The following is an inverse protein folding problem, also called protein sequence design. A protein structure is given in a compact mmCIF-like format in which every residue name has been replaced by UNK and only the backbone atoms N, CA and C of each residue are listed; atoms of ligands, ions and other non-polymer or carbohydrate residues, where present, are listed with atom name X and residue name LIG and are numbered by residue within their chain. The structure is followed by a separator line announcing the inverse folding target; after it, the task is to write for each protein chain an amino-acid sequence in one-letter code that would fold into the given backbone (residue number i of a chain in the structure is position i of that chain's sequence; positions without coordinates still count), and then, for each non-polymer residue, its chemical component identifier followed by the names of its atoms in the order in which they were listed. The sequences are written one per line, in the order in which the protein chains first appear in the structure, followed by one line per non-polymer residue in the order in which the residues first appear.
data_IF_466958778986
#
_entry.id   IF_466958778986
#
_cell.length_a   1.000
_cell.length_b   1.000
_cell.length_c   1.000
_cell.angle_alpha   90.00
_cell.angle_beta   90.00
_cell.angle_gamma   90.00
#
_symmetry.space_group_name_H-M   'P 1'
#
loop_
_entity.id
_entity.type
_entity.pdbx_description
1 polymer ?
#
# COMPACT_ATOMS: atom_id res chain seq x y z
N UNK A 1 -43.26 -12.52 -54.01
CA UNK A 1 -43.07 -10.78 -54.38
C UNK A 1 -44.54 -10.32 -53.90
N UNK A 2 -44.78 -8.94 -53.37
CA UNK A 2 -45.18 -8.58 -52.69
C UNK A 2 -45.35 -9.24 -50.89
N UNK A 3 -45.21 -8.29 -49.92
CA UNK A 3 -45.78 -7.14 -49.43
C UNK A 3 -46.55 -7.37 -48.40
N UNK A 4 -47.27 -7.08 -47.32
CA UNK A 4 -46.32 -5.94 -46.11
C UNK A 4 -47.47 -5.84 -45.24
N UNK A 5 -46.80 -5.15 -44.11
CA UNK A 5 -48.04 -4.44 -42.79
C UNK A 5 -48.54 -5.09 -41.51
N UNK A 6 -48.02 -5.34 -41.08
CA UNK A 6 -48.17 -4.77 -39.52
C UNK A 6 -49.56 -4.36 -38.75
N UNK A 7 -49.72 -4.51 -37.41
CA UNK A 7 -50.96 -4.47 -36.36
C UNK A 7 -52.15 -4.67 -36.59
N UNK A 8 -53.03 -4.71 -35.33
CA UNK A 8 -53.05 -4.11 -34.24
C UNK A 8 -53.81 -5.49 -33.26
N UNK A 9 -53.50 -5.45 -32.22
CA UNK A 9 -54.45 -5.99 -31.05
C UNK A 9 -54.49 -5.41 -29.39
N UNK A 10 -56.00 -4.88 -29.43
CA UNK A 10 -55.66 -4.13 -27.96
C UNK A 10 -57.00 -5.02 -26.98
N UNK A 11 -56.47 -4.36 -25.73
CA UNK A 11 -57.30 -4.59 -25.06
C UNK A 11 -57.14 -4.04 -23.54
N UNK A 12 -58.59 -3.34 -23.38
CA UNK A 12 -59.15 -2.60 -22.06
C UNK A 12 -59.68 -3.42 -20.96
N UNK A 13 -60.56 -2.59 -19.65
CA UNK A 13 -60.02 -1.82 -18.81
C UNK A 13 -60.70 -2.47 -17.28
N UNK A 14 -60.93 -1.59 -16.41
CA UNK A 14 -60.47 -0.16 -16.15
C UNK A 14 -59.47 0.21 -14.27
N UNK A 15 -60.19 1.11 -13.98
CA UNK A 15 -60.35 0.99 -12.03
C UNK A 15 -58.88 1.53 -11.39
N UNK A 16 -58.58 2.87 -10.93
CA UNK A 16 -58.86 3.43 -10.31
C UNK A 16 -59.38 3.42 -9.16
N UNK A 17 -59.10 3.43 -7.82
CA UNK A 17 -58.49 5.05 -7.58
C UNK A 17 -57.38 4.52 -6.23
N UNK A 18 -56.40 5.55 -6.75
CA UNK A 18 -55.22 6.26 -5.12
C UNK A 18 -54.12 6.42 -5.37
N UNK A 19 -53.47 7.75 -5.21
CA UNK A 19 -52.55 8.24 -4.94
C UNK A 19 -52.49 8.51 -3.69
N UNK A 20 -50.88 8.30 -2.98
CA UNK A 20 -50.39 9.74 -2.52
C UNK A 20 -48.71 10.00 -3.39
N UNK A 21 -48.39 10.86 -3.24
CA UNK A 21 -47.12 11.45 -3.81
C UNK A 21 -46.33 10.24 -3.57
N UNK A 22 -45.18 10.37 -4.55
CA UNK A 22 -43.63 9.75 -3.67
C UNK A 22 -42.56 10.55 -4.91
N UNK A 23 -41.88 11.38 -3.57
CA UNK A 23 -41.07 12.64 -4.77
C UNK A 23 -39.72 12.33 -5.39
N UNK A 24 -39.57 12.62 -6.64
CA UNK A 24 -38.33 12.49 -7.59
C UNK A 24 -37.48 11.95 -6.94
N UNK A 25 -36.89 11.50 -5.93
CA UNK A 25 -35.34 11.66 -5.15
C UNK A 25 -34.56 10.55 -6.64
N UNK A 26 -33.60 11.36 -7.32
CA UNK A 26 -33.15 11.21 -8.19
C UNK A 26 -31.55 10.10 -7.92
N UNK A 27 -32.23 9.02 -7.90
CA UNK A 27 -31.00 8.24 -7.93
C UNK A 27 -29.30 8.16 -8.69
N UNK A 28 -28.90 9.57 -8.24
CA UNK A 28 -27.60 10.01 -8.88
C UNK A 28 -26.53 8.95 -8.49
N UNK A 29 -25.97 7.81 -9.40
CA UNK A 29 -25.36 6.84 -9.34
C UNK A 29 -23.89 7.67 -8.89
N UNK A 30 -23.46 7.45 -8.35
CA UNK A 30 -22.42 7.90 -7.41
C UNK A 30 -21.15 7.38 -7.88
N UNK A 31 -20.63 7.70 -9.58
CA UNK A 31 -19.54 7.25 -9.98
C UNK A 31 -18.74 6.71 -8.92
N UNK A 32 -18.01 5.61 -9.17
CA UNK A 32 -16.66 5.28 -8.25
C UNK A 32 -16.00 6.44 -7.85
N UNK A 33 -15.57 6.43 -6.44
CA UNK A 33 -14.27 8.02 -6.46
C UNK A 33 -13.25 7.73 -7.47
N UNK A 34 -13.05 8.75 -8.23
CA UNK A 34 -12.17 8.76 -9.38
C UNK A 34 -10.70 8.39 -8.41
N UNK A 35 -10.34 7.57 -9.13
CA UNK A 35 -8.89 7.20 -8.47
C UNK A 35 -8.31 8.00 -9.04
N UNK A 36 -7.91 8.82 -8.04
CA UNK A 36 -6.97 9.60 -7.51
C UNK A 36 -5.57 8.95 -8.17
N UNK A 37 -4.72 9.50 -9.70
CA UNK A 37 -3.72 8.74 -9.80
C UNK A 37 -2.58 9.62 -9.08
N UNK A 38 -2.01 8.63 -8.24
CA UNK A 38 -1.41 9.24 -6.79
C UNK A 38 0.12 9.26 -7.65
N UNK A 39 0.55 10.88 -7.30
CA UNK A 39 1.72 11.33 -7.91
C UNK A 39 2.55 11.88 -7.53
N UNK A 40 3.98 12.13 -7.42
CA UNK A 40 5.42 12.89 -7.07
C UNK A 40 4.63 14.08 -6.45
N UNK A 41 4.11 14.63 -5.45
CA UNK A 41 3.66 15.95 -5.24
C UNK A 41 4.07 16.66 -4.11
N UNK A 42 4.87 17.88 -4.19
CA UNK A 42 5.65 19.23 -3.30
C UNK A 42 4.90 20.43 -3.11
N UNK A 43 5.07 20.63 -1.81
CA UNK A 43 4.91 21.85 -1.85
C UNK A 43 5.92 23.06 -1.66
N UNK A 44 7.00 23.25 -2.42
CA UNK A 44 8.38 23.64 -2.11
C UNK A 44 7.93 25.22 -2.55
N UNK A 45 7.63 25.86 -3.58
CA UNK A 45 7.50 27.07 -3.91
C UNK A 45 7.35 28.11 -2.80
N UNK A 46 6.58 28.22 -2.02
CA UNK A 46 6.62 28.71 -0.65
C UNK A 46 7.97 28.73 0.36
N UNK A 47 8.43 27.66 -0.05
CA UNK A 47 9.81 27.89 1.30
C UNK A 47 10.59 28.22 0.56
N UNK A 48 11.60 29.54 0.56
CA UNK A 48 12.36 30.28 0.24
C UNK A 48 13.64 29.93 -0.82
N UNK A 49 14.50 28.74 0.54
CA UNK A 49 15.59 27.93 0.44
C UNK A 49 15.33 27.11 -0.38
N UNK A 50 14.08 26.47 -0.62
CA UNK A 50 13.90 25.13 -1.43
C UNK A 50 13.16 25.36 -2.84
N UNK A 51 12.61 26.32 -2.89
CA UNK A 51 12.09 26.75 -4.30
C UNK A 51 12.59 26.54 -5.48
N UNK A 52 14.02 26.87 -5.35
CA UNK A 52 15.51 26.74 -6.60
C UNK A 52 15.11 25.21 -6.83
N UNK A 53 14.64 24.67 -5.99
CA UNK A 53 14.66 22.98 -6.54
C UNK A 53 13.74 22.55 -7.63
N UNK A 54 12.78 23.50 -7.53
CA UNK A 54 11.26 22.95 -8.23
C UNK A 54 11.32 22.35 -9.52
N UNK A 55 12.73 23.12 -10.11
CA UNK A 55 12.50 23.35 -11.68
C UNK A 55 13.35 21.83 -11.99
N UNK A 56 14.29 21.40 -10.62
CA UNK A 56 15.04 20.15 -11.23
C UNK A 56 14.06 19.14 -10.72
N UNK A 57 13.25 19.18 -9.94
CA UNK A 57 12.67 17.91 -9.34
C UNK A 57 11.46 18.04 -10.73
N UNK A 58 11.02 19.00 -11.09
CA UNK A 58 9.86 18.75 -12.53
C UNK A 58 10.76 18.25 -13.55
N UNK A 59 12.08 18.01 -13.78
CA UNK A 59 12.70 17.64 -14.81
C UNK A 59 12.82 16.11 -14.60
N UNK A 60 11.85 15.49 -13.72
CA UNK A 60 11.97 14.11 -13.35
C UNK A 60 11.75 13.21 -14.46
N UNK A 61 11.77 11.65 -14.69
CA UNK A 61 10.42 11.09 -15.42
C UNK A 61 9.47 10.83 -14.97
N UNK A 62 9.15 11.25 -14.43
CA UNK A 62 7.69 11.25 -13.04
C UNK A 62 6.79 11.86 -13.05
N UNK A 63 5.54 11.37 -13.08
CA UNK A 63 4.48 12.75 -12.72
C UNK A 63 4.39 13.27 -11.72
N UNK A 64 5.11 14.94 -11.97
CA UNK A 64 5.39 15.25 -10.50
C UNK A 64 3.99 16.38 -10.84
N UNK A 65 3.59 17.06 -9.06
CA UNK A 65 2.50 18.30 -9.40
C UNK A 65 2.92 19.16 -8.04
N UNK A 66 2.52 20.05 -8.04
CA UNK A 66 2.73 20.97 -6.74
C UNK A 66 1.33 21.01 -6.21
N UNK A 67 1.20 21.11 -5.40
CA UNK A 67 0.25 21.25 -3.94
C UNK A 67 0.32 22.41 -3.01
N UNK A 68 -0.57 22.33 -1.73
CA UNK A 68 -0.43 22.62 -0.97
C UNK A 68 -0.31 21.32 0.00
N UNK A 69 0.58 20.92 1.19
CA UNK A 69 0.28 19.92 1.95
C UNK A 69 0.61 19.86 3.22
N UNK A 70 -0.24 20.02 4.47
CA UNK A 70 0.19 20.67 5.56
C UNK A 70 0.66 20.09 6.86
N UNK A 71 0.96 18.84 6.77
CA UNK A 71 2.59 18.44 7.35
C UNK A 71 3.34 17.21 7.31
N UNK A 72 3.71 17.94 6.00
CA UNK A 72 4.91 17.17 4.70
C UNK A 72 5.17 18.17 3.92
N UNK A 73 6.69 18.25 3.54
CA UNK A 73 7.06 19.05 2.13
C UNK A 73 6.88 18.47 0.91
N UNK A 74 7.29 17.06 1.12
CA UNK A 74 6.88 16.00 -0.24
C UNK A 74 6.40 14.74 0.16
N UNK A 75 5.08 14.10 -0.64
CA UNK A 75 5.19 13.03 -1.18
C UNK A 75 5.13 11.76 -2.33
N UNK A 76 5.07 11.14 -2.15
CA UNK A 76 4.88 10.28 -3.50
C UNK A 76 4.54 8.64 -3.53
N UNK A 77 4.06 8.47 -3.92
CA UNK A 77 3.90 6.82 -4.17
C UNK A 77 4.87 5.65 -4.35
N UNK A 78 4.20 4.90 -2.58
CA UNK A 78 5.43 3.24 -2.86
C UNK A 78 4.41 3.02 -3.90
N UNK A 79 4.91 2.42 -5.33
CA UNK A 79 3.78 1.32 -6.05
C UNK A 79 4.04 0.03 -5.33
N UNK A 80 2.81 -0.74 -4.94
CA UNK A 80 3.01 -2.14 -4.77
C UNK A 80 1.94 -2.58 -5.83
N UNK A 81 2.49 -3.61 -6.06
CA UNK A 81 1.69 -4.98 -6.80
C UNK A 81 0.78 -5.31 -5.91
N UNK A 82 -0.21 -5.33 -6.56
CA UNK A 82 -1.84 -6.32 -5.97
C UNK A 82 -2.31 -5.28 -4.39
N UNK A 83 -1.53 -4.56 -4.41
CA UNK A 83 -2.28 -3.65 -2.81
C UNK A 83 -2.24 -2.12 -3.12
N UNK A 84 -3.24 -1.42 -2.44
CA UNK A 84 -3.33 0.15 -2.69
C UNK A 84 -1.28 0.64 -2.01
N UNK A 85 -1.51 1.39 -2.84
CA UNK A 85 -0.06 1.96 -3.27
C UNK A 85 -0.07 3.14 -1.97
N UNK A 86 0.81 2.97 -0.99
CA UNK A 86 1.33 3.42 0.19
C UNK A 86 2.17 4.93 -0.37
N UNK A 87 1.91 5.98 0.58
CA UNK A 87 2.32 7.16 0.55
C UNK A 87 3.73 7.29 1.42
N UNK A 88 4.40 7.89 0.76
CA UNK A 88 6.48 7.97 1.64
C UNK A 88 5.89 9.91 1.94
N UNK A 89 6.61 10.57 2.83
CA UNK A 89 6.23 11.34 3.28
C UNK A 89 7.61 11.86 3.68
N UNK A 90 7.98 13.12 3.13
CA UNK A 90 9.39 13.66 3.88
C UNK A 90 9.05 14.65 4.26
N UNK A 91 9.44 15.89 5.24
CA UNK A 91 9.47 17.24 5.57
C UNK A 91 10.97 17.41 5.56
N UNK A 92 11.28 18.98 4.65
CA UNK A 92 12.83 19.15 4.46
C UNK A 92 12.87 20.15 5.20
N UNK A 93 13.67 20.48 5.89
CA UNK A 93 14.95 21.32 7.10
C UNK A 93 15.75 21.77 6.67
N UNK A 94 16.09 23.42 6.56
CA UNK A 94 17.84 23.70 7.29
C UNK A 94 17.93 23.21 8.65
N UNK A 95 19.19 22.87 9.24
CA UNK A 95 19.73 23.03 10.49
C UNK A 95 19.18 23.91 11.58
N UNK A 96 19.18 25.18 10.78
CA UNK A 96 18.60 26.14 11.87
C UNK A 96 17.04 26.01 12.05
N UNK A 97 16.25 25.95 10.78
CA UNK A 97 15.24 25.24 10.97
C UNK A 97 14.69 24.28 12.10
N UNK A 98 15.48 23.14 12.14
CA UNK A 98 15.41 21.62 13.02
C UNK A 98 15.40 22.40 14.25
N UNK A 99 16.48 22.96 14.66
CA UNK A 99 16.74 23.54 16.17
C UNK A 99 15.11 24.89 16.63
N UNK A 100 14.40 25.25 15.60
CA UNK A 100 13.68 25.89 15.91
C UNK A 100 12.38 25.13 16.89
N UNK A 101 11.58 25.19 17.79
CA UNK A 101 10.10 24.92 18.26
C UNK A 101 9.06 24.60 16.87
N UNK A 102 9.17 25.21 16.15
CA UNK A 102 8.49 24.84 14.78
C UNK A 102 8.86 23.83 14.40
N UNK A 103 10.26 23.93 13.70
CA UNK A 103 10.82 22.94 13.04
C UNK A 103 10.83 21.23 14.20
N UNK A 104 10.98 21.40 15.35
CA UNK A 104 10.72 19.98 15.98
C UNK A 104 9.24 19.90 15.99
N UNK A 105 8.04 20.99 15.78
CA UNK A 105 6.87 20.49 15.55
C UNK A 105 6.57 20.00 14.58
N UNK A 106 6.93 20.35 13.36
CA UNK A 106 7.03 19.83 11.96
C UNK A 106 7.97 18.18 11.68
N UNK A 107 8.46 17.92 12.47
CA UNK A 107 9.17 16.48 12.88
C UNK A 107 8.24 15.73 13.48
N UNK A 108 7.81 16.25 14.64
CA UNK A 108 6.76 15.46 15.51
C UNK A 108 5.28 15.19 14.54
N UNK A 109 4.82 16.24 14.11
CA UNK A 109 3.50 15.96 12.86
C UNK A 109 3.77 14.95 11.52
N UNK A 110 4.94 14.84 11.30
CA UNK A 110 5.27 14.02 10.47
C UNK A 110 5.35 12.45 10.86
N UNK A 111 5.92 12.42 12.07
CA UNK A 111 6.15 11.17 12.58
C UNK A 111 4.66 10.50 12.72
N UNK A 112 3.56 11.34 13.40
CA UNK A 112 2.33 11.27 14.38
C UNK A 112 1.57 10.61 12.78
N UNK A 113 1.84 11.62 11.62
CA UNK A 113 0.67 11.16 10.67
C UNK A 113 0.96 9.99 10.01
N UNK A 114 2.01 9.02 10.23
CA UNK A 114 2.18 7.37 9.85
C UNK A 114 2.71 6.87 10.64
N UNK A 115 2.38 7.13 11.87
CA UNK A 115 3.22 6.43 12.87
C UNK A 115 4.33 5.71 13.08
N UNK A 116 5.16 6.89 12.70
CA UNK A 116 6.85 6.53 11.69
C UNK A 116 6.90 6.00 10.37
N UNK A 117 6.02 5.08 9.77
CA UNK A 117 5.83 4.50 8.65
C UNK A 117 5.89 5.35 7.77
N UNK A 118 7.21 4.93 6.94
CA UNK A 118 7.34 5.68 5.13
C UNK A 118 7.43 7.27 5.43
N UNK A 119 7.85 7.66 6.53
CA UNK A 119 8.70 9.16 6.90
C UNK A 119 9.76 9.21 6.91
N UNK A 120 10.91 10.29 6.37
CA UNK A 120 11.61 10.63 6.61
C UNK A 120 11.62 11.94 6.98
N UNK A 121 12.84 12.83 7.40
CA UNK A 121 13.28 14.46 7.79
C UNK A 121 14.58 14.18 6.49
N UNK A 122 14.40 15.18 5.73
CA UNK A 122 15.89 15.43 4.16
C UNK A 122 16.13 17.12 5.35
N UNK A 123 17.69 16.72 5.71
CA UNK A 123 17.97 17.92 6.38
C UNK A 123 19.30 18.51 5.58
N UNK A 124 19.24 19.66 5.58
CA UNK A 124 20.19 20.32 4.72
C UNK A 124 21.16 20.99 5.94
N UNK A 125 22.19 20.37 5.78
CA UNK A 125 23.66 21.00 6.74
C UNK A 125 23.61 21.72 6.28
N UNK A 126 24.57 22.82 7.16
CA UNK A 126 25.32 23.52 6.86
C UNK A 126 27.05 23.68 6.37
N UNK A 127 27.51 24.83 5.61
CA UNK A 127 28.40 24.16 4.85
C UNK A 127 29.74 24.52 5.94
N UNK A 128 29.89 24.90 6.47
CA UNK A 128 31.45 25.04 7.69
C UNK A 128 31.85 23.81 8.42
N UNK A 129 30.59 23.23 8.80
CA UNK A 129 31.08 21.93 9.94
C UNK A 129 29.76 20.58 9.66
N UNK A 130 29.26 20.37 8.56
CA UNK A 130 28.09 19.59 8.39
C UNK A 130 28.25 18.18 9.36
N UNK A 131 29.38 17.56 9.34
CA UNK A 131 29.15 16.18 10.23
C UNK A 131 29.27 16.69 11.50
N UNK A 132 29.65 17.66 11.97
CA UNK A 132 29.71 17.88 13.37
C UNK A 132 28.38 18.13 14.00
N UNK A 133 27.63 19.14 13.00
CA UNK A 133 26.47 19.42 13.25
C UNK A 133 25.88 18.19 13.24
N UNK A 134 25.16 17.49 12.05
CA UNK A 134 24.75 15.99 12.21
C UNK A 134 25.10 15.15 13.28
N UNK A 135 26.36 14.81 13.99
CA UNK A 135 26.68 13.76 14.83
C UNK A 135 25.56 14.60 16.12
N UNK A 136 25.80 16.08 16.34
CA UNK A 136 24.99 16.53 17.48
C UNK A 136 23.79 16.92 16.86
N UNK A 137 22.97 16.56 16.27
CA UNK A 137 21.43 16.63 15.91
C UNK A 137 21.16 15.28 16.11
N UNK A 138 22.15 14.16 16.39
CA UNK A 138 21.87 13.05 15.91
C UNK A 138 22.31 12.38 16.89
N UNK A 139 22.81 13.06 18.54
CA UNK A 139 22.78 13.08 19.47
C UNK A 139 21.71 13.54 20.39
N UNK A 140 21.58 14.19 19.85
CA UNK A 140 20.14 15.21 20.42
C UNK A 140 18.43 14.53 20.45
N UNK A 141 18.87 13.41 19.28
CA UNK A 141 17.42 13.01 18.93
C UNK A 141 17.69 11.00 18.84
N UNK A 142 18.27 10.64 20.09
CA UNK A 142 18.88 9.31 20.26
C UNK A 142 17.35 8.58 21.08
N UNK A 143 17.13 9.49 21.91
CA UNK A 143 15.72 9.74 23.30
C UNK A 143 14.13 9.41 22.75
N UNK A 144 14.35 10.32 21.34
CA UNK A 144 12.87 10.06 21.21
C UNK A 144 12.49 9.75 19.40
N UNK A 145 11.13 8.99 19.90
CA UNK A 145 10.72 8.42 18.42
C UNK A 145 10.50 9.58 17.28
N UNK A 146 11.82 9.47 16.79
CA UNK A 146 11.82 10.69 15.79
C UNK A 146 11.82 9.54 14.19
N UNK A 147 11.55 10.34 12.61
CA UNK A 147 11.29 9.83 11.70
C UNK A 147 13.11 9.94 11.02
N UNK A 148 13.20 8.96 10.35
CA UNK A 148 14.86 8.82 9.96
C UNK A 148 15.25 10.37 9.33
N UNK A 149 16.67 10.84 9.69
CA UNK A 149 16.90 12.12 8.54
C UNK A 149 17.97 11.90 8.01
N UNK A 150 17.96 12.43 6.95
CA UNK A 150 18.53 12.00 6.56
C UNK A 150 19.49 13.44 5.50
N UNK A 151 20.70 12.99 5.72
CA UNK A 151 21.82 14.68 5.91
C UNK A 151 21.95 14.92 4.26
N UNK A 152 21.84 15.68 3.85
CA UNK A 152 22.02 16.49 2.07
C UNK A 152 22.88 17.89 2.37
N UNK A 153 24.38 18.18 1.46
CA UNK A 153 25.32 19.00 1.61
C UNK A 153 24.34 20.29 0.98
N UNK A 154 23.65 19.96 0.09
CA UNK A 154 23.31 21.18 -1.00
C UNK A 154 21.97 21.05 -1.56
N UNK A 155 20.99 21.94 -1.04
CA UNK A 155 19.73 21.55 -2.14
C UNK A 155 19.36 21.01 -3.42
N UNK A 156 20.74 20.81 -3.90
CA UNK A 156 21.04 20.45 -5.41
C UNK A 156 21.10 18.89 -5.44
N UNK A 157 21.27 18.41 -4.19
CA UNK A 157 21.27 16.86 -3.51
C UNK A 157 20.30 16.60 -3.61
N UNK A 158 19.01 16.85 -3.28
CA UNK A 158 17.48 16.47 -2.50
C UNK A 158 16.94 15.51 -3.83
N UNK A 159 17.40 15.85 -5.13
CA UNK A 159 16.72 15.02 -6.34
C UNK A 159 17.16 14.14 -6.33
N UNK A 160 18.51 13.65 -6.14
CA UNK A 160 19.40 12.26 -5.79
C UNK A 160 19.07 11.45 -4.65
N UNK A 161 18.61 11.90 -3.55
CA UNK A 161 18.20 11.48 -1.66
C UNK A 161 16.59 11.12 -2.11
N UNK A 162 15.84 11.85 -2.77
CA UNK A 162 14.47 11.60 -3.60
C UNK A 162 14.47 10.11 -4.36
N UNK A 163 14.88 9.93 -5.34
CA UNK A 163 15.39 8.99 -6.51
C UNK A 163 16.04 7.70 -5.66
N UNK A 164 16.86 7.93 -4.40
CA UNK A 164 17.04 7.21 -4.16
C UNK A 164 16.32 6.21 -3.36
N UNK A 165 15.64 7.48 -2.23
CA UNK A 165 14.50 6.56 -0.97
C UNK A 165 13.33 5.78 -1.93
N UNK A 166 13.30 6.26 -3.29
CA UNK A 166 12.34 5.50 -3.85
C UNK A 166 12.91 4.54 -4.38
N UNK A 167 13.74 3.83 -4.78
CA UNK A 167 14.51 2.82 -4.82
C UNK A 167 14.74 2.05 -3.84
N UNK A 168 14.68 2.01 -2.84
CA UNK A 168 15.27 1.66 -1.24
C UNK A 168 13.86 1.08 -1.01
N UNK A 169 12.51 2.22 -0.71
CA UNK A 169 10.95 1.63 -0.79
C UNK A 169 10.80 0.77 -1.87
N UNK A 170 11.00 0.50 -3.06
CA UNK A 170 10.91 -0.52 -3.74
C UNK A 170 11.43 -1.85 -3.72
N UNK A 171 12.67 -1.68 -3.38
CA UNK A 171 14.01 -2.95 -3.15
C UNK A 171 13.73 -3.67 -2.06
N UNK A 172 13.40 -2.65 -0.67
CA UNK A 172 13.39 -3.66 0.84
C UNK A 172 11.80 -4.52 0.78
N UNK A 173 10.52 -3.55 0.08
CA UNK A 173 9.52 -4.48 -0.03
C UNK A 173 9.58 -5.89 -0.92
N UNK A 174 10.51 -5.78 -1.89
CA UNK A 174 10.70 -6.96 -2.75
C UNK A 174 11.63 -8.30 -1.86
N UNK A 175 12.38 -7.83 -0.79
CA UNK A 175 13.25 -9.45 -0.11
C UNK A 175 11.78 -8.89 1.22
N UNK A 176 11.43 -7.99 1.67
CA UNK A 176 9.74 -8.57 2.70
C UNK A 176 9.09 -9.05 1.83
N UNK A 177 8.66 -9.19 1.03
CA UNK A 177 7.44 -10.34 0.35
C UNK A 177 8.02 -11.41 -0.39
N UNK A 178 9.24 -11.58 -0.18
CA UNK A 178 10.04 -12.84 -0.75
C UNK A 178 9.89 -13.81 0.92
N UNK A 179 10.60 -12.89 1.87
CA UNK A 179 10.78 -13.78 2.91
C UNK A 179 9.39 -14.14 3.93
N UNK A 180 8.49 -13.43 3.28
CA UNK A 180 6.89 -13.31 3.51
C UNK A 180 6.57 -14.62 2.75
N UNK A 181 6.41 -14.81 1.46
CA UNK A 181 5.82 -16.21 0.99
C UNK A 181 7.19 -17.51 1.36
N UNK A 182 8.22 -17.04 1.65
CA UNK A 182 9.25 -18.55 2.25
C UNK A 182 8.84 -18.83 3.54
N UNK A 183 8.60 -18.08 4.52
CA UNK A 183 7.49 -18.19 5.69
C UNK A 183 6.01 -18.76 5.37
N UNK A 184 5.76 -18.23 4.65
CA UNK A 184 4.19 -19.13 4.35
C UNK A 184 4.58 -20.30 3.69
N UNK A 185 5.37 -20.42 2.84
CA UNK A 185 5.30 -21.86 2.28
C UNK A 185 6.05 -22.90 3.24
N UNK A 186 6.96 -22.66 4.36
CA UNK A 186 7.72 -23.11 5.24
C UNK A 186 6.56 -24.01 6.05
N UNK A 187 5.47 -22.86 6.46
CA UNK A 187 4.11 -23.04 7.35
C UNK A 187 3.26 -24.07 6.35
N UNK A 188 3.01 -23.46 5.23
CA UNK A 188 2.26 -24.57 4.38
C UNK A 188 2.71 -26.05 4.47
N UNK A 189 4.58 -26.40 4.29
CA UNK A 189 4.72 -27.39 4.64
C UNK A 189 4.30 -27.94 5.90
N UNK A 190 4.04 -27.68 7.02
CA UNK A 190 3.42 -28.43 8.21
C UNK A 190 2.12 -28.25 8.32
N UNK A 191 1.32 -28.20 7.63
CA UNK A 191 0.20 -27.89 7.27
C UNK A 191 -0.71 -29.27 6.87
N UNK A 192 -0.02 -30.26 7.42
CA UNK A 192 -0.71 -31.36 6.99
C UNK A 192 -0.34 -32.56 8.36
N UNK A 193 -1.17 -33.46 7.87
CA UNK A 193 -0.56 -34.52 9.34
C UNK A 193 -0.09 -36.09 9.13
N UNK A 194 0.78 -35.93 9.79
CA UNK A 194 1.75 -36.70 9.77
C UNK A 194 3.48 -36.39 8.46
N UNK A 195 3.55 -36.76 7.65
CA UNK A 195 4.75 -36.17 7.14
C UNK A 195 4.45 -34.62 5.93
N UNK A 196 5.65 -34.09 6.53
CA UNK A 196 5.73 -32.28 5.95
C UNK A 196 5.14 -32.27 4.22
N UNK A 197 4.74 -31.45 3.51
CA UNK A 197 4.65 -31.78 2.14
C UNK A 197 5.83 -31.54 1.68
N UNK A 198 6.09 -31.92 0.47
CA UNK A 198 7.28 -31.57 -0.50
C UNK A 198 7.06 -30.00 -0.80
N UNK A 199 8.21 -29.02 -1.08
CA UNK A 199 8.72 -27.50 -1.76
C UNK A 199 7.99 -27.40 -2.65
N UNK A 200 7.07 -28.35 -3.64
CA UNK A 200 7.01 -28.34 -4.83
C UNK A 200 5.29 -28.37 -4.90
N UNK A 201 4.90 -28.83 -3.84
CA UNK A 201 3.26 -29.36 -3.25
C UNK A 201 3.32 -28.14 -2.60
N UNK A 202 4.15 -27.77 -1.74
CA UNK A 202 3.76 -26.05 -0.87
C UNK A 202 4.17 -24.90 -2.02
N UNK A 203 4.71 -24.81 -3.02
CA UNK A 203 4.44 -23.92 -4.20
C UNK A 203 3.63 -24.16 -4.58
N UNK A 204 2.85 -25.07 -5.27
CA UNK A 204 1.65 -24.72 -6.12
C UNK A 204 0.87 -24.23 -4.75
N UNK A 205 0.08 -24.79 -3.95
CA UNK A 205 -0.82 -23.94 -2.43
C UNK A 205 -0.48 -22.84 -2.76
N UNK A 206 0.79 -22.31 -2.38
CA UNK A 206 0.86 -20.84 -2.16
C UNK A 206 1.20 -20.05 -3.26
N UNK A 207 0.49 -20.85 -4.79
CA UNK A 207 0.39 -20.21 -6.23
C UNK A 207 -0.73 -19.92 -5.83
N UNK A 208 -1.35 -20.51 -5.69
CA UNK A 208 -3.21 -21.25 -5.82
C UNK A 208 -3.62 -20.11 -4.72
N UNK A 209 -2.94 -19.57 -4.06
CA UNK A 209 -3.57 -18.89 -2.46
C UNK A 209 -2.73 -17.58 -2.09
N UNK A 210 -3.61 -16.36 -2.23
CA UNK A 210 -2.98 -15.16 -1.49
C UNK A 210 -2.53 -15.30 -0.34
N UNK A 211 -2.31 -16.32 0.82
CA UNK A 211 -2.27 -16.67 2.03
C UNK A 211 -3.28 -17.52 2.86
N UNK A 212 -2.94 -17.80 4.06
CA UNK A 212 -3.50 -18.98 4.87
C UNK A 212 -5.16 -18.63 5.07
N UNK A 213 -5.80 -17.26 5.27
CA UNK A 213 -6.71 -17.03 5.04
C UNK A 213 -7.38 -17.05 4.12
N UNK A 214 -7.02 -17.22 2.77
CA UNK A 214 -7.43 -17.80 1.60
C UNK A 214 -7.27 -19.47 1.35
N UNK A 215 -7.08 -20.21 1.90
CA UNK A 215 -6.20 -21.65 1.82
C UNK A 215 -7.48 -22.38 2.87
N UNK A 216 -7.61 -21.74 3.89
CA UNK A 216 -8.98 -21.73 4.67
C UNK A 216 -10.31 -21.62 4.40
N UNK A 217 -10.13 -20.51 3.44
CA UNK A 217 -11.88 -20.23 2.77
C UNK A 217 -11.84 -21.21 1.81
N UNK A 218 -11.12 -21.33 0.71
CA UNK A 218 -11.13 -22.79 -0.08
C UNK A 218 -11.65 -23.71 0.46
N UNK A 219 -11.30 -24.07 1.08
CA UNK A 219 -11.28 -25.51 2.40
C UNK A 219 -12.87 -25.57 3.07
N UNK A 220 -13.48 -24.25 3.04
CA UNK A 220 -14.70 -24.02 3.69
C UNK A 220 -15.45 -24.16 2.20
N UNK A 221 -14.78 -24.33 1.00
CA UNK A 221 -16.04 -23.78 0.07
C UNK A 221 -16.23 -25.27 -0.55
N UNK A 222 -17.39 -25.41 -1.01
CA UNK A 222 -17.86 -26.82 -1.60
C UNK A 222 -17.06 -27.60 -3.20
N UNK A 223 -16.76 -26.91 -3.39
CA UNK A 223 -15.16 -27.21 -4.59
C UNK A 223 -13.98 -27.49 -4.09
N UNK A 224 -13.58 -26.97 -3.02
CA UNK A 224 -12.27 -26.51 -2.72
C UNK A 224 -11.57 -27.52 -2.11
N UNK A 225 -11.94 -28.59 -1.34
CA UNK A 225 -11.65 -29.94 -0.94
C UNK A 225 -11.12 -30.71 -2.07
N UNK A 226 -12.23 -30.53 -3.75
CA UNK A 226 -12.22 -31.30 -4.64
C UNK A 226 -10.47 -30.40 -5.37
N UNK A 227 -10.55 -28.99 -5.56
CA UNK A 227 -9.12 -28.34 -6.35
C UNK A 227 -7.88 -28.88 -5.44
N UNK A 228 -7.82 -28.95 -3.80
CA UNK A 228 -7.18 -29.12 -3.33
C UNK A 228 -6.50 -30.77 -3.83
N UNK A 229 -7.06 -31.50 -3.72
CA UNK A 229 -7.06 -32.86 -4.33
C UNK A 229 -6.13 -32.57 -5.87
N UNK A 230 -6.72 -32.10 -6.38
CA UNK A 230 -6.48 -31.67 -7.70
C UNK A 230 -4.95 -31.65 -8.21
N UNK A 231 -4.24 -30.75 -6.96
CA UNK A 231 -2.77 -30.14 -6.98
C UNK A 231 -1.87 -31.21 -6.26
N UNK A 232 -3.37 -32.37 -5.18
CA UNK A 232 -1.94 -32.57 -4.31
C UNK A 232 -2.01 -34.17 -4.22
N UNK A 233 -3.03 -34.63 -5.43
CA UNK A 233 -3.32 -36.31 -4.90
C UNK A 233 -4.09 -36.23 -3.85
N UNK A 234 -4.89 -37.45 -3.75
CA UNK A 234 -6.01 -37.74 -3.16
C UNK A 234 -5.48 -38.16 -1.55
N UNK A 235 -4.53 -38.24 -1.56
CA UNK A 235 -3.14 -39.12 -0.22
C UNK A 235 -2.97 -37.92 0.57
N UNK A 236 -2.40 -36.91 -0.14
CA UNK A 236 -1.59 -35.53 0.59
C UNK A 236 -2.71 -34.43 0.57
N UNK A 237 -3.74 -34.52 -0.40
CA UNK A 237 -5.35 -33.81 -0.50
C UNK A 237 -5.82 -33.92 0.98
N UNK A 238 -6.39 -35.18 1.08
CA UNK A 238 -7.31 -35.65 2.14
C UNK A 238 -6.31 -35.13 3.72
N UNK A 239 -4.68 -35.84 3.54
CA UNK A 239 -3.46 -35.17 5.08
C UNK A 239 -4.18 -33.90 5.25
N UNK A 240 -4.08 -32.94 4.10
CA UNK A 240 -4.19 -30.96 4.31
C UNK A 240 -5.50 -31.02 4.82
N UNK A 241 -6.59 -31.57 4.27
CA UNK A 241 -8.01 -31.00 4.84
C UNK A 241 -8.33 -31.42 5.63
N UNK A 242 -8.22 -32.57 6.17
CA UNK A 242 -7.88 -33.19 7.82
C UNK A 242 -7.20 -31.92 8.70
N UNK A 243 -6.03 -31.49 8.84
CA UNK A 243 -4.86 -30.58 9.62
C UNK A 243 -5.89 -29.38 9.74
N UNK A 244 -6.40 -28.69 8.38
CA UNK A 244 -7.12 -27.86 8.16
C UNK A 244 -8.45 -27.63 8.88
N UNK A 245 -9.29 -28.07 8.70
CA UNK A 245 -10.37 -28.57 9.56
C UNK A 245 -10.87 -28.95 10.78
N UNK A 246 -10.17 -29.78 11.10
CA UNK A 246 -9.78 -30.77 12.48
C UNK A 246 -8.61 -30.24 13.36
N UNK A 247 -7.55 -29.15 12.80
CA UNK A 247 -6.56 -29.17 13.46
C UNK A 247 -5.56 -30.52 13.38
N UNK A 248 -4.27 -30.10 14.00
CA UNK A 248 -3.14 -31.31 13.86
C UNK A 248 -3.49 -32.37 15.14
N UNK A 249 -3.65 -33.74 14.27
CA UNK A 249 -3.79 -35.03 15.05
C UNK A 249 -3.10 -35.17 16.47
N UNK A 250 -3.94 -35.31 17.48
CA UNK A 250 -3.33 -35.39 18.84
C UNK A 250 -2.72 -36.60 18.41
N UNK A 251 -1.15 -36.96 18.68
CA UNK A 251 -0.39 -37.68 18.89
C UNK A 251 -0.36 -38.34 20.19
N UNK A 252 -1.34 -39.33 20.38
CA UNK A 252 -1.51 -40.57 21.53
C UNK A 252 -0.42 -41.32 21.96
N UNK A 253 0.34 -40.87 22.73
CA UNK A 253 1.89 -42.12 22.90
C UNK A 253 1.62 -42.93 24.39
#
# INVERSE_FOLDING_TARGET
MGASYQVTGHLELSGWVGHPTLDSTTHTLRLPPKIRRIMFTSSLRKRQEWASTVPSLRAGSHPWKEATLDACDITFPITNSGTPSAIFRATLLSLPELQTHEGRARVERLWLLSGGKHTAVVLLLCEEKPMEDFCRVQAELLSDSVPPIIPISSTRDLRGCLDALRRECTVSREHSNEARRDALRELVCQCIDGKALSRDQANILTGITSGFRDLTVHITHPSGPAFIKEYLGDTDGERVISFLTSGPSRISS
#
